data_IF_285154327756
#
_entry.id   IF_285154327756
#
_cell.length_a   1.000
_cell.length_b   1.000
_cell.length_c   1.000
_cell.angle_alpha   90.00
_cell.angle_beta   90.00
_cell.angle_gamma   90.00
#
_symmetry.space_group_name_H-M   'P 1'
#
loop_
_entity.id
_entity.type
_entity.pdbx_description
1 polymer ?
#
# COMPACT_ATOMS: atom_id res chain seq x y z
N UNK A 1 6.70 -11.56 17.57
CA UNK A 1 6.81 -10.69 16.12
C UNK A 1 5.44 -10.47 16.02
N UNK A 2 5.07 -9.10 15.13
CA UNK A 2 3.77 -8.51 15.18
C UNK A 2 3.13 -9.54 13.75
N UNK A 3 1.68 -9.09 13.73
CA UNK A 3 1.09 -10.43 13.48
C UNK A 3 1.40 -9.92 11.61
N UNK A 4 1.26 -10.26 11.41
CA UNK A 4 1.23 -10.35 9.17
C UNK A 4 -0.20 -10.63 9.11
N UNK A 5 -0.45 -9.20 8.23
CA UNK A 5 -1.91 -9.16 7.95
C UNK A 5 -1.75 -9.04 6.33
N UNK A 6 -2.87 -10.17 5.56
CA UNK A 6 -2.40 -9.70 3.90
C UNK A 6 -4.18 -8.81 3.57
N UNK A 7 -4.05 -7.99 2.94
CA UNK A 7 -5.25 -7.79 2.33
C UNK A 7 -5.27 -7.96 1.13
N UNK A 8 -6.34 -8.85 0.27
CA UNK A 8 -6.39 -8.67 -0.74
C UNK A 8 -7.87 -8.10 -1.71
N UNK A 9 -6.83 -7.48 -2.63
CA UNK A 9 -8.53 -6.55 -3.01
C UNK A 9 -8.81 -7.45 -4.81
N UNK A 10 -10.13 -7.29 -5.10
CA UNK A 10 -10.39 -8.56 -6.82
C UNK A 10 -10.16 -7.69 -7.99
N UNK A 11 -9.08 -6.54 -7.67
CA UNK A 11 -8.55 -6.30 -9.20
C UNK A 11 -7.59 -7.33 -9.57
N UNK A 12 -6.73 -7.24 -10.70
CA UNK A 12 -5.24 -7.60 -10.71
C UNK A 12 -4.32 -7.90 -9.50
N UNK A 13 -3.97 -9.25 -9.81
CA UNK A 13 -2.85 -9.95 -8.52
C UNK A 13 -1.31 -9.55 -9.59
N UNK A 14 -0.16 -8.93 -8.81
CA UNK A 14 1.26 -8.89 -8.91
C UNK A 14 1.56 -10.35 -9.51
N UNK A 15 2.73 -10.27 -9.90
CA UNK A 15 3.31 -11.38 -10.05
C UNK A 15 3.25 -12.74 -9.77
N UNK A 16 2.39 -14.18 -9.75
CA UNK A 16 1.92 -15.11 -9.44
C UNK A 16 2.94 -15.49 -8.21
N UNK A 17 4.36 -15.79 -7.89
CA UNK A 17 4.80 -16.18 -7.37
C UNK A 17 4.74 -15.25 -6.02
N UNK A 18 5.13 -13.99 -6.15
CA UNK A 18 5.08 -13.18 -5.28
C UNK A 18 3.69 -12.45 -4.15
N UNK A 19 2.63 -12.78 -5.10
CA UNK A 19 1.25 -12.96 -4.38
C UNK A 19 1.35 -14.49 -3.63
N UNK A 20 1.81 -15.55 -3.98
CA UNK A 20 1.72 -16.50 -3.56
C UNK A 20 2.70 -16.87 -1.94
N UNK A 21 3.70 -16.16 -2.25
CA UNK A 21 4.92 -16.12 -0.96
C UNK A 21 3.92 -15.28 0.09
N UNK A 22 3.45 -14.26 -0.75
CA UNK A 22 2.62 -12.90 0.74
C UNK A 22 1.30 -13.88 1.31
N UNK A 23 0.58 -14.61 0.61
CA UNK A 23 -0.38 -15.17 1.47
C UNK A 23 0.32 -16.01 2.23
N UNK A 24 1.06 -17.26 1.60
CA UNK A 24 1.65 -18.38 2.45
C UNK A 24 2.73 -17.64 3.56
N UNK A 25 2.95 -16.73 4.18
CA UNK A 25 3.06 -15.93 4.87
C UNK A 25 2.58 -15.04 5.65
N UNK A 26 1.28 -14.92 5.52
CA UNK A 26 0.42 -14.47 6.54
C UNK A 26 -0.04 -15.20 7.79
N UNK A 27 -0.20 -14.09 8.73
CA UNK A 27 -0.89 -15.08 9.76
C UNK A 27 -2.38 -14.84 9.58
N UNK A 28 -2.63 -13.96 9.10
CA UNK A 28 -4.17 -13.53 8.44
C UNK A 28 -4.30 -13.04 7.11
N UNK A 29 -5.46 -13.97 6.51
CA UNK A 29 -5.39 -13.23 4.80
C UNK A 29 -7.18 -12.94 4.74
N UNK A 30 -7.58 -10.99 4.79
CA UNK A 30 -8.49 -10.34 4.65
C UNK A 30 -8.70 -10.29 3.15
N UNK A 31 -9.83 -10.87 2.61
CA UNK A 31 -10.35 -10.72 1.10
C UNK A 31 -11.75 -9.33 1.40
N UNK A 32 -11.17 -8.55 0.05
CA UNK A 32 -12.33 -7.77 0.02
C UNK A 32 -13.14 -7.98 -0.75
N UNK A 33 -14.48 -8.38 -0.38
CA UNK A 33 -15.45 -8.49 -0.93
C UNK A 33 -15.13 -10.08 -2.29
N UNK A 34 -15.74 -9.43 -3.65
CA UNK A 34 -15.51 -10.41 -4.63
C UNK A 34 -14.01 -11.14 -4.52
N UNK A 35 -13.03 -10.19 -3.84
CA UNK A 35 -12.08 -11.19 -3.99
C UNK A 35 -11.98 -12.52 -3.21
N UNK A 36 -12.60 -12.86 -2.25
CA UNK A 36 -13.01 -13.83 -1.37
C UNK A 36 -13.48 -15.26 -2.64
N UNK A 37 -14.11 -14.99 -3.57
CA UNK A 37 -14.10 -15.91 -4.43
C UNK A 37 -12.92 -16.43 -5.09
N UNK A 38 -11.74 -15.97 -4.95
CA UNK A 38 -10.80 -16.01 -5.66
C UNK A 38 -9.84 -16.74 -5.09
N UNK A 39 -9.58 -16.79 -4.08
CA UNK A 39 -8.76 -16.73 -2.60
C UNK A 39 -9.20 -17.83 -1.48
N UNK A 40 -8.47 -18.29 -1.30
CA UNK A 40 -8.53 -19.03 0.71
C UNK A 40 -8.38 -17.88 1.48
N UNK A 41 -9.39 -17.62 2.37
CA UNK A 41 -8.81 -16.33 3.62
C UNK A 41 -9.72 -16.73 4.88
N UNK A 42 -9.34 -15.65 5.76
CA UNK A 42 -9.83 -16.05 7.15
C UNK A 42 -11.03 -15.34 7.40
N UNK A 43 -11.24 -13.88 6.58
CA UNK A 43 -12.21 -12.68 6.84
C UNK A 43 -12.27 -12.00 5.34
N UNK A 44 -13.74 -12.29 4.86
CA UNK A 44 -14.58 -11.27 3.74
C UNK A 44 -14.91 -9.81 4.79
N UNK A 45 -14.35 -9.07 3.92
CA UNK A 45 -14.80 -7.65 4.05
C UNK A 45 -15.15 -6.58 3.45
N UNK A 46 -16.42 -6.18 3.49
CA UNK A 46 -16.82 -5.60 2.63
C UNK A 46 -18.76 -5.28 3.01
N UNK A 47 -19.37 -4.30 1.96
CA UNK A 47 -20.91 -4.67 1.65
C UNK A 47 -21.38 -5.99 1.19
N UNK A 48 -20.69 -7.06 0.59
CA UNK A 48 -20.79 -8.15 0.01
C UNK A 48 -21.43 -8.36 -1.32
N UNK A 49 -21.76 -6.96 -2.04
CA UNK A 49 -22.56 -7.16 -3.16
C UNK A 49 -21.72 -8.16 -4.10
N UNK A 50 -20.73 -8.17 -4.02
CA UNK A 50 -20.09 -9.07 -5.38
C UNK A 50 -19.22 -10.08 -4.69
N UNK A 51 -19.71 -10.72 -3.57
CA UNK A 51 -19.09 -11.96 -2.84
C UNK A 51 -20.27 -12.89 -2.82
N UNK A 52 -20.18 -14.06 -3.60
CA UNK A 52 -21.18 -15.25 -3.74
C UNK A 52 -21.72 -15.72 -2.55
N UNK A 53 -20.80 -15.78 -1.53
CA UNK A 53 -21.30 -15.76 0.00
C UNK A 53 -21.23 -17.52 0.69
N UNK A 54 -19.98 -18.06 0.12
CA UNK A 54 -19.40 -19.15 -0.34
C UNK A 54 -18.36 -19.45 0.66
N UNK A 55 -18.33 -20.42 1.85
CA UNK A 55 -17.21 -20.70 2.35
C UNK A 55 -17.53 -20.62 4.20
N UNK A 56 -16.77 -20.84 4.87
CA UNK A 56 -16.52 -20.79 6.29
C UNK A 56 -15.69 -19.37 6.92
N UNK A 57 -15.63 -18.94 6.28
CA UNK A 57 -14.63 -17.39 6.56
C UNK A 57 -15.39 -16.39 7.60
N UNK A 58 -14.62 -15.95 8.58
CA UNK A 58 -15.19 -14.61 9.37
C UNK A 58 -15.56 -13.63 8.09
N UNK A 59 -17.16 -13.03 8.77
CA UNK A 59 -17.26 -12.14 7.71
C UNK A 59 -17.75 -10.75 8.23
N UNK A 60 -17.31 -10.45 8.01
CA UNK A 60 -17.60 -8.79 8.42
C UNK A 60 -17.92 -7.86 7.52
N UNK A 61 -19.72 -7.54 7.27
CA UNK A 61 -20.45 -6.74 6.67
C UNK A 61 -20.38 -5.72 7.09
N UNK A 62 -20.02 -4.51 6.50
CA UNK A 62 -20.32 -3.01 7.03
C UNK A 62 -20.84 -2.35 5.47
N UNK A 63 -21.83 -2.14 6.04
CA UNK A 63 -22.87 -0.96 5.20
C UNK A 63 -22.51 0.19 5.06
N UNK A 64 -22.12 1.13 4.37
CA UNK A 64 -22.08 2.57 4.29
C UNK A 64 -20.90 2.42 2.56
N UNK A 65 -21.14 3.54 2.35
CA UNK A 65 -20.40 3.82 0.50
C UNK A 65 -19.66 5.41 1.01
N UNK A 66 -19.61 5.49 1.90
CA UNK A 66 -18.54 6.42 2.58
C UNK A 66 -17.17 6.44 2.48
N UNK A 67 -16.88 5.25 2.52
CA UNK A 67 -15.46 4.17 2.07
C UNK A 67 -15.03 3.47 1.18
N UNK A 68 -14.37 2.93 0.94
CA UNK A 68 -13.80 2.14 0.33
C UNK A 68 -13.50 1.00 0.80
N UNK A 69 -13.79 -0.80 0.53
CA UNK A 69 -13.40 -1.84 1.43
C UNK A 69 -12.42 -1.69 2.03
N UNK A 70 -11.46 -1.11 1.20
CA UNK A 70 -9.94 -1.16 1.44
C UNK A 70 -9.70 -0.62 2.71
N UNK A 71 -10.35 0.52 2.47
CA UNK A 71 -10.26 1.95 3.81
C UNK A 71 -10.90 1.26 4.99
N UNK A 72 -12.12 0.47 4.64
CA UNK A 72 -12.79 -0.05 6.17
C UNK A 72 -11.79 -1.67 6.64
N UNK A 73 -11.18 -2.30 5.62
CA UNK A 73 -10.23 -3.40 6.32
C UNK A 73 -9.00 -2.35 7.20
N UNK A 74 -8.37 -1.43 6.26
CA UNK A 74 -7.36 -0.47 7.09
C UNK A 74 -7.83 0.01 8.44
N UNK A 75 -8.93 0.29 8.46
CA UNK A 75 -9.77 0.89 9.82
C UNK A 75 -9.38 -0.37 10.91
N UNK A 76 -10.07 -1.51 10.53
CA UNK A 76 -9.76 -2.52 11.11
C UNK A 76 -8.68 -3.74 11.85
N UNK A 77 -8.07 -3.51 10.63
CA UNK A 77 -6.89 -4.18 10.81
C UNK A 77 -5.30 -3.56 11.00
N UNK A 78 -4.75 -4.15 11.29
CA UNK A 78 -2.96 -3.51 11.60
C UNK A 78 -2.30 -3.63 10.31
N UNK A 79 -3.12 -3.90 8.93
CA UNK A 79 -2.33 -4.47 7.24
C UNK A 79 -1.31 -4.07 7.20
N UNK A 80 -0.01 -5.29 6.99
CA UNK A 80 1.26 -5.38 6.60
C UNK A 80 1.36 -5.15 5.28
N UNK A 81 0.32 -5.67 4.68
CA UNK A 81 0.58 -6.11 2.55
C UNK A 81 -0.97 -6.13 1.85
N UNK A 82 -0.73 -5.31 0.75
CA UNK A 82 -2.11 -5.45 0.11
C UNK A 82 -1.72 -5.32 -1.09
N UNK A 83 -2.27 -6.80 -1.39
CA UNK A 83 -2.91 -7.06 -3.04
C UNK A 83 -3.69 -6.52 -3.99
N UNK A 84 -3.67 -6.91 -4.92
CA UNK A 84 -4.74 -7.07 -5.72
C UNK A 84 -5.60 -6.01 -6.10
N UNK A 85 -5.11 -4.52 -5.95
CA UNK A 85 -5.70 -3.29 -6.23
C UNK A 85 -5.63 -2.81 -7.95
N UNK A 86 -4.67 -3.51 -8.58
CA UNK A 86 -4.31 -3.30 -10.19
C UNK A 86 -5.37 -3.37 -10.94
N UNK A 87 -5.53 -3.17 -11.89
CA UNK A 87 -6.31 -3.10 -13.09
C UNK A 87 -7.85 -2.73 -12.93
N UNK A 88 -8.79 -2.79 -13.84
CA UNK A 88 -10.29 -2.71 -13.39
C UNK A 88 -10.32 -1.03 -13.30
N UNK A 89 -10.75 -0.36 -12.37
CA UNK A 89 -11.54 1.26 -11.98
C UNK A 89 -10.25 1.98 -12.08
N UNK A 90 -10.03 2.71 -12.90
CA UNK A 90 -8.80 3.73 -12.36
C UNK A 90 -9.12 4.83 -10.92
N UNK A 91 -10.21 5.04 -10.24
CA UNK A 91 -10.77 5.68 -9.17
C UNK A 91 -10.29 5.29 -7.86
N UNK A 92 -10.89 3.37 -8.51
CA UNK A 92 -10.46 2.91 -7.15
C UNK A 92 -8.97 2.52 -6.75
N UNK A 93 -8.35 2.60 -8.13
CA UNK A 93 -6.89 2.68 -8.08
C UNK A 93 -6.24 3.72 -7.55
N UNK A 94 -6.37 4.80 -7.31
CA UNK A 94 -6.14 6.20 -6.67
C UNK A 94 -6.68 6.02 -5.56
N UNK A 95 -7.85 5.69 -5.24
CA UNK A 95 -8.60 5.64 -3.94
C UNK A 95 -7.94 4.39 -3.03
N UNK A 96 -6.89 3.76 -3.77
CA UNK A 96 -6.18 2.84 -2.69
C UNK A 96 -4.70 3.46 -2.18
N UNK A 97 -4.46 4.08 -2.71
CA UNK A 97 -2.91 5.35 -1.89
C UNK A 97 -3.91 5.99 -1.15
N UNK A 98 -5.29 7.06 -1.25
CA UNK A 98 -5.74 7.57 -0.35
C UNK A 98 -5.88 7.15 0.63
N UNK A 99 -6.42 5.87 0.68
CA UNK A 99 -6.72 5.08 2.00
C UNK A 99 -5.99 4.54 2.90
N UNK A 100 -4.51 4.49 2.57
CA UNK A 100 -3.07 4.11 3.85
C UNK A 100 -3.16 5.96 4.12
N UNK A 101 -3.53 6.90 3.65
CA UNK A 101 -3.58 8.21 4.45
C UNK A 101 -4.77 8.12 5.38
N UNK A 102 -5.72 8.10 5.20
CA UNK A 102 -7.01 8.18 5.85
C UNK A 102 -7.11 7.67 7.08
N UNK A 103 -6.57 6.18 6.90
CA UNK A 103 -6.30 5.26 8.37
C UNK A 103 -4.66 5.35 8.42
N UNK A 104 -4.06 6.19 8.42
CA UNK A 104 -3.17 6.61 8.85
C UNK A 104 -2.08 4.80 8.54
N UNK A 105 -1.69 3.97 8.09
CA UNK A 105 -1.84 2.63 7.43
C UNK A 105 -0.32 3.03 7.42
N UNK A 106 0.58 2.08 7.97
CA UNK A 106 1.69 1.80 7.72
C UNK A 106 2.14 0.29 6.39
N UNK A 107 0.82 0.27 5.61
CA UNK A 107 0.55 -1.15 4.77
C UNK A 107 1.50 -1.20 3.61
N UNK A 108 2.01 -1.67 2.96
CA UNK A 108 2.81 -2.35 1.69
C UNK A 108 2.07 -2.57 0.64
N UNK A 109 2.12 -1.08 -0.45
CA UNK A 109 0.94 -1.89 -1.76
C UNK A 109 2.04 -2.27 -2.34
N UNK A 110 1.56 -3.69 -3.00
CA UNK A 110 2.11 -4.75 -4.26
C UNK A 110 1.73 -4.34 -5.12
N UNK A 111 2.36 -4.01 -5.91
CA UNK A 111 1.98 -3.72 -7.53
C UNK A 111 3.04 -4.80 -8.67
N UNK A 112 2.67 -4.30 -10.26
CA UNK A 112 3.62 -5.00 -10.84
C UNK A 112 4.59 -4.51 -10.88
N UNK A 113 5.85 -5.11 -10.73
CA UNK A 113 7.17 -3.71 -10.69
C UNK A 113 7.51 -3.28 -9.47
N UNK A 114 6.29 -3.14 -8.86
CA UNK A 114 6.64 -1.69 -7.97
C UNK A 114 6.28 -2.21 -6.79
N UNK A 115 6.52 -1.18 -5.58
CA UNK A 115 6.03 -1.34 -4.34
C UNK A 115 5.82 0.33 -3.61
N UNK A 116 4.20 0.45 -3.34
CA UNK A 116 4.12 1.83 -2.57
C UNK A 116 3.81 1.59 -1.02
N UNK A 117 4.16 2.57 -0.79
CA UNK A 117 4.00 2.76 1.07
C UNK A 117 3.67 4.38 1.44
N UNK A 118 2.75 4.82 2.97
CA UNK A 118 2.95 6.07 2.99
C UNK A 118 3.96 6.16 3.68
N UNK A 119 4.80 6.96 3.97
CA UNK A 119 6.41 7.22 4.65
C UNK A 119 5.16 8.47 6.03
N UNK A 120 5.45 7.27 7.17
CA UNK A 120 5.37 8.53 8.70
C UNK A 120 6.19 9.25 8.82
N UNK A 121 5.98 10.66 9.81
CA UNK A 121 6.43 11.74 10.11
C UNK A 121 8.05 10.97 10.73
N UNK A 122 7.92 9.97 11.28
CA UNK A 122 8.90 8.68 12.15
C UNK A 122 9.81 8.21 11.42
N UNK A 123 9.34 8.69 9.84
CA UNK A 123 10.65 8.23 8.55
C UNK A 123 10.39 6.82 8.41
N UNK A 124 11.05 6.55 7.44
CA UNK A 124 10.97 4.91 6.94
C UNK A 124 12.85 4.82 6.40
N UNK A 125 12.79 2.93 6.59
CA UNK A 125 14.42 2.75 5.91
C UNK A 125 13.52 1.90 4.82
N UNK A 126 14.08 1.56 3.72
CA UNK A 126 13.60 0.44 2.37
C UNK A 126 15.04 -0.06 1.95
N UNK A 127 14.69 -1.14 1.87
CA UNK A 127 16.42 -2.33 1.39
C UNK A 127 15.67 -1.98 0.07
N UNK A 128 16.57 -1.82 -0.91
CA UNK A 128 16.45 -1.43 -2.33
C UNK A 128 17.53 -1.93 -3.22
N UNK A 129 17.86 -2.47 -4.21
CA UNK A 129 19.01 -2.60 -5.30
C UNK A 129 19.65 -1.06 -5.87
N UNK A 130 20.50 -1.03 -5.88
CA UNK A 130 21.57 0.42 -6.10
C UNK A 130 20.67 0.71 -7.98
N UNK A 131 20.03 1.55 -8.51
CA UNK A 131 20.01 1.68 -9.48
C UNK A 131 18.11 1.73 -10.03
N UNK A 132 17.48 0.74 -8.68
CA UNK A 132 16.17 1.23 -8.95
C UNK A 132 15.82 2.39 -8.82
N UNK A 133 14.35 3.14 -9.84
CA UNK A 133 13.80 4.41 -9.42
C UNK A 133 12.83 4.20 -8.22
N UNK A 134 13.21 5.35 -7.98
CA UNK A 134 12.37 5.62 -6.57
C UNK A 134 11.72 7.17 -6.52
N UNK A 135 10.58 7.35 -6.54
CA UNK A 135 9.40 8.45 -6.28
C UNK A 135 8.38 8.58 -5.01
N UNK A 136 8.54 10.54 -5.26
CA UNK A 136 7.94 10.67 -3.87
C UNK A 136 6.57 11.33 -4.30
N UNK A 137 5.57 11.17 -3.84
CA UNK A 137 4.18 11.91 -4.23
C UNK A 137 3.90 12.67 -2.83
N UNK A 138 4.09 13.91 -2.71
CA UNK A 138 2.79 14.89 -1.90
C UNK A 138 1.63 15.02 -1.81
N UNK A 139 0.77 14.19 -1.17
CA UNK A 139 -0.66 14.82 -1.09
C UNK A 139 -0.99 16.20 -0.30
N UNK A 140 -0.80 16.72 -1.06
CA UNK A 140 -1.48 18.50 -0.57
C UNK A 140 0.08 18.77 -0.02
N UNK A 141 1.03 19.35 0.89
CA UNK A 141 1.83 20.17 1.69
C UNK A 141 2.50 19.17 2.28
N UNK A 142 3.88 18.70 2.20
CA UNK A 142 5.03 18.41 3.30
C UNK A 142 6.11 18.62 3.51
N UNK A 143 6.14 18.46 4.95
CA UNK A 143 7.61 19.67 5.15
C UNK A 143 8.56 19.29 5.54
N UNK A 144 9.51 19.78 4.98
CA UNK A 144 11.40 19.39 5.84
C UNK A 144 11.23 17.80 5.59
N UNK A 145 10.91 17.25 4.20
CA UNK A 145 11.60 16.29 3.48
C UNK A 145 12.86 15.94 3.17
N UNK A 146 13.99 14.74 4.35
CA UNK A 146 15.20 14.60 4.49
C UNK A 146 15.20 13.04 3.75
N UNK A 147 16.07 12.98 3.03
CA UNK A 147 16.47 12.00 2.29
C UNK A 147 17.82 11.36 1.94
N UNK A 148 18.18 9.95 1.96
CA UNK A 148 19.61 9.80 1.88
C UNK A 148 19.39 8.27 1.00
N UNK A 149 20.64 7.97 0.37
CA UNK A 149 20.84 6.85 -0.69
C UNK A 149 20.00 7.41 -2.13
N UNK A 150 19.87 8.55 -2.46
CA UNK A 150 18.97 9.09 -3.50
C UNK A 150 20.25 9.62 -4.46
N UNK A 151 20.05 9.24 -5.97
CA UNK A 151 20.93 10.51 -6.49
C UNK A 151 20.60 11.65 -6.25
N UNK A 152 19.42 12.39 -6.24
CA UNK A 152 19.05 13.57 -6.18
C UNK A 152 18.42 13.63 -4.94
N UNK A 153 18.78 13.91 -2.96
CA UNK A 153 18.81 13.75 -2.06
C UNK A 153 17.19 15.20 -1.94
N UNK A 154 16.72 15.19 -1.01
CA UNK A 154 16.43 16.66 -0.52
C UNK A 154 16.90 16.34 1.40
N UNK A 155 17.27 18.09 1.30
CA UNK A 155 17.75 18.06 2.75
C UNK A 155 17.10 19.24 3.49
N UNK A 156 15.78 18.94 3.53
CA UNK A 156 14.56 20.02 4.64
C UNK A 156 14.51 20.61 3.63
N UNK A 157 13.64 19.77 2.11
CA UNK A 157 12.91 20.57 1.13
C UNK A 157 11.74 20.17 1.79
N UNK A 158 10.82 21.30 1.40
CA UNK A 158 8.69 20.72 1.61
C UNK A 158 8.34 20.36 -0.30
N UNK A 159 7.96 19.56 0.10
CA UNK A 159 7.03 19.40 -1.66
C UNK A 159 5.64 19.94 -0.67
N UNK A 160 4.74 20.07 -2.40
CA UNK A 160 3.51 20.20 -2.86
C UNK A 160 3.29 19.47 -3.64
N UNK A 161 1.47 18.88 -3.97
CA UNK A 161 1.28 18.12 -5.22
C UNK A 161 1.98 18.63 -6.31
N UNK A 162 2.75 17.79 -6.82
CA UNK A 162 3.26 18.33 -8.20
C UNK A 162 4.24 17.41 -8.81
N UNK A 163 5.11 17.04 -9.69
CA UNK A 163 5.43 16.14 -10.32
C UNK A 163 7.24 16.34 -9.74
N UNK A 164 7.78 17.50 -8.76
CA UNK A 164 8.91 17.17 -8.21
C UNK A 164 8.84 16.00 -7.18
N UNK A 165 10.06 15.20 -7.25
CA UNK A 165 10.13 14.11 -6.47
C UNK A 165 10.06 13.11 -7.34
N UNK A 166 9.69 12.73 -8.42
CA UNK A 166 9.18 11.77 -9.30
C UNK A 166 10.59 11.30 -10.04
N UNK A 167 11.19 10.11 -10.32
CA UNK A 167 12.05 9.41 -10.98
C UNK A 167 12.97 9.86 -10.50
N UNK A 168 13.41 9.83 -9.11
CA UNK A 168 14.75 9.77 -8.53
C UNK A 168 15.17 8.07 -8.48
N UNK A 169 16.89 7.70 -8.17
CA UNK A 169 17.31 6.61 -8.56
C UNK A 169 18.41 6.70 -7.27
N UNK A 170 17.87 5.21 -6.75
CA UNK A 170 18.97 4.57 -5.25
C UNK A 170 20.31 4.54 -6.18
N UNK A 171 21.06 5.33 -4.67
CA UNK A 171 22.47 5.05 -5.47
C UNK A 171 22.99 4.26 -3.97
N UNK A 172 22.41 3.72 -3.19
CA UNK A 172 22.60 2.72 -1.68
C UNK A 172 21.69 1.30 -1.68
N UNK A 173 22.04 0.83 -0.94
CA UNK A 173 21.26 -0.83 -1.04
C UNK A 173 20.11 -0.18 0.18
N UNK A 174 20.33 0.80 0.84
CA UNK A 174 19.55 1.85 2.06
C UNK A 174 18.90 2.69 1.59
N UNK A 175 17.59 3.33 1.28
CA UNK A 175 17.08 4.68 1.21
C UNK A 175 16.52 4.81 2.71
N UNK A 176 16.59 6.27 2.93
CA UNK A 176 15.72 6.38 4.29
C UNK A 176 14.93 7.87 3.76
N UNK A 177 13.79 7.78 4.37
CA UNK A 177 13.00 9.06 4.09
C UNK A 177 12.22 9.53 5.33
N UNK A 178 12.44 10.78 6.06
CA UNK A 178 11.39 11.18 7.19
C UNK A 178 11.21 12.85 6.70
N UNK A 179 10.15 13.34 7.56
CA UNK A 179 9.67 14.55 7.13
C UNK A 179 9.02 15.16 8.76
N UNK A 180 8.86 16.26 8.54
CA UNK A 180 7.76 16.89 9.62
C UNK A 180 6.63 17.01 9.53
N UNK A 181 5.95 16.76 8.59
CA UNK A 181 4.36 16.54 8.45
C UNK A 181 3.97 16.69 7.29
N UNK A 182 2.70 16.07 7.23
CA UNK A 182 1.75 16.49 5.67
C UNK A 182 1.70 14.60 5.70
N UNK A 183 1.23 14.40 4.25
CA UNK A 183 1.23 13.07 3.70
C UNK A 183 1.80 13.13 2.49
N UNK A 184 3.01 12.12 2.57
CA UNK A 184 3.48 11.78 1.85
C UNK A 184 3.82 10.13 1.48
N UNK A 185 3.65 9.84 -0.11
CA UNK A 185 3.81 8.53 -0.55
C UNK A 185 4.82 8.42 -1.34
N UNK A 186 6.28 7.36 -1.13
CA UNK A 186 6.98 6.66 -1.62
C UNK A 186 6.79 5.41 -2.81
N UNK A 187 6.84 5.44 -3.96
CA UNK A 187 7.05 4.24 -4.32
C UNK A 187 8.35 4.08 -4.85
N UNK A 188 8.58 2.63 -5.18
CA UNK A 188 9.69 2.17 -5.52
C UNK A 188 9.75 1.06 -6.48
N UNK A 189 10.60 0.77 -7.46
CA UNK A 189 10.53 -0.26 -8.38
C UNK A 189 11.40 -1.67 -7.74
N UNK A 190 10.75 -2.83 -8.14
CA UNK A 190 10.89 -3.81 -7.70
C UNK A 190 11.41 -4.95 -8.84
N UNK A 191 12.56 -5.76 -8.18
CA UNK A 191 12.79 -6.72 -9.62
C UNK A 191 11.67 -7.48 -9.76
#
# INVERSE_FOLDING_TARGET
>A
MAERIVVVGNGRWPNELLWADLIASADKVVALDGAADRINCDVVIGDLDSWSGNGNQEVIKIKGQEDTDLAKALKIFDVTDIVGIEGGRLDHRLAAFAALFESNSSATIHLEGWKARRVPSSGIEIKVNIGVNISLFAFGKVLKIHTSGLLHPLAGDDLETSTRGVHNEATSNEVKINHDGGDLLVIWQVD
#
